data_IF_059345245274
#
_entry.id   IF_059345245274
#
_cell.length_a   1.000
_cell.length_b   1.000
_cell.length_c   1.000
_cell.angle_alpha   90.00
_cell.angle_beta   90.00
_cell.angle_gamma   90.00
#
_symmetry.space_group_name_H-M   'P 1'
#
loop_
_entity.id
_entity.type
_entity.pdbx_description
1 polymer ?
#
# COMPACT_ATOMS: atom_id res chain seq x y z
N UNK A 1 12.70 51.09 18.16
CA UNK A 1 12.29 50.08 17.07
C UNK A 1 13.46 48.90 17.21
N UNK A 2 13.38 48.12 18.63
CA UNK A 2 13.67 46.65 18.81
C UNK A 2 13.03 45.25 19.13
N UNK A 3 11.87 45.96 18.91
CA UNK A 3 11.00 44.77 19.91
C UNK A 3 10.32 43.93 18.21
N UNK A 4 10.01 44.45 17.46
CA UNK A 4 9.61 44.01 16.37
C UNK A 4 9.83 43.12 15.41
N UNK A 5 11.50 43.05 15.74
CA UNK A 5 12.60 42.08 14.49
C UNK A 5 12.33 40.85 15.58
N UNK A 6 12.37 40.41 16.90
CA UNK A 6 12.76 39.66 18.13
C UNK A 6 11.19 38.66 17.35
N UNK A 7 10.02 39.08 17.17
CA UNK A 7 8.60 38.50 17.10
C UNK A 7 8.90 38.01 16.16
N UNK A 8 9.15 38.20 14.85
CA UNK A 8 9.13 37.50 13.42
C UNK A 8 10.06 36.63 13.43
N UNK A 9 11.63 36.38 14.06
CA UNK A 9 12.31 35.63 13.78
C UNK A 9 11.72 34.50 15.33
N UNK A 10 11.21 34.37 15.92
CA UNK A 10 10.51 33.75 17.03
C UNK A 10 9.48 32.61 16.52
N UNK A 11 8.35 33.59 15.47
CA UNK A 11 7.39 32.97 14.80
C UNK A 11 7.94 31.83 13.90
N UNK A 12 8.96 32.49 13.18
CA UNK A 12 9.14 31.22 11.96
C UNK A 12 10.51 30.20 12.60
N UNK A 13 11.02 30.01 13.60
CA UNK A 13 11.79 29.32 14.43
C UNK A 13 10.60 28.33 15.14
N UNK A 14 9.54 28.81 15.60
CA UNK A 14 8.38 28.27 16.22
C UNK A 14 7.19 27.45 15.07
N UNK A 15 7.42 27.88 14.05
CA UNK A 15 6.33 27.36 13.17
C UNK A 15 7.53 26.13 12.37
N UNK A 16 8.89 26.15 12.45
CA UNK A 16 9.95 25.45 12.03
C UNK A 16 9.78 24.01 13.07
N UNK A 17 10.11 24.67 14.20
CA UNK A 17 9.88 23.50 15.46
C UNK A 17 8.46 22.61 15.83
N UNK A 18 7.60 23.35 15.38
CA UNK A 18 6.19 22.84 15.39
C UNK A 18 6.08 21.56 13.71
N UNK A 19 6.98 22.04 12.95
CA UNK A 19 6.88 21.53 11.47
C UNK A 19 6.99 19.79 11.72
N UNK A 20 8.85 20.40 12.65
CA UNK A 20 10.03 19.50 12.49
C UNK A 20 9.52 18.52 13.85
N UNK A 21 8.82 18.27 14.86
CA UNK A 21 8.57 17.81 15.74
C UNK A 21 7.15 16.65 15.84
N UNK A 22 6.44 16.76 14.87
CA UNK A 22 5.54 15.95 14.50
C UNK A 22 5.47 15.03 13.39
N UNK A 23 6.00 13.99 14.10
CA UNK A 23 5.89 12.83 13.21
C UNK A 23 4.60 12.72 13.10
N UNK A 24 4.16 12.79 11.98
CA UNK A 24 2.96 12.28 10.94
C UNK A 24 2.75 10.76 11.04
N UNK A 25 2.27 9.95 12.05
CA UNK A 25 2.57 8.43 12.20
C UNK A 25 1.13 8.65 12.57
N UNK A 26 0.15 9.04 12.04
CA UNK A 26 -1.55 8.67 12.00
C UNK A 26 -1.48 7.24 11.31
N UNK A 27 -1.05 6.20 12.05
CA UNK A 27 -0.94 4.62 11.51
C UNK A 27 -2.10 4.67 10.87
N UNK A 28 -2.21 4.96 9.37
CA UNK A 28 -3.34 3.90 8.80
C UNK A 28 -2.84 2.59 8.36
N UNK A 29 -3.54 1.35 8.66
CA UNK A 29 -2.89 0.04 8.94
C UNK A 29 -2.81 -0.88 7.21
N UNK A 30 -3.71 -0.08 6.41
CA UNK A 30 -3.96 -0.34 5.23
C UNK A 30 -3.10 0.73 4.13
N UNK A 31 -2.00 0.21 3.37
CA UNK A 31 -1.65 0.56 1.99
C UNK A 31 -2.20 0.30 0.95
N UNK A 32 -1.92 0.78 0.05
CA UNK A 32 -1.95 1.41 -1.36
C UNK A 32 -0.60 0.58 -1.70
N UNK A 33 -1.36 -1.01 -2.50
CA UNK A 33 -0.31 -1.48 -2.92
C UNK A 33 -0.57 -1.83 -4.53
N UNK A 34 0.28 -2.63 -5.39
CA UNK A 34 -0.12 -2.87 -7.03
C UNK A 34 0.31 -3.94 -6.77
N UNK A 35 -0.36 -5.15 -7.07
CA UNK A 35 -0.69 -6.52 -8.16
C UNK A 35 -0.18 -6.43 -9.71
N UNK A 36 0.52 -6.80 -9.69
CA UNK A 36 1.21 -7.07 -11.73
C UNK A 36 1.01 -8.35 -11.46
N UNK A 37 -0.22 -8.58 -12.43
CA UNK A 37 0.05 -9.83 -13.08
C UNK A 37 0.09 -10.06 -14.29
N UNK A 38 0.89 -11.08 -14.97
CA UNK A 38 1.36 -11.72 -16.00
C UNK A 38 1.40 -13.25 -16.77
N UNK A 39 1.17 -13.32 -18.07
CA UNK A 39 1.58 -14.81 -17.89
C UNK A 39 2.97 -14.81 -18.13
N UNK A 40 3.22 -16.44 -17.37
CA UNK A 40 4.38 -16.83 -17.46
C UNK A 40 5.66 -16.20 -18.68
N UNK A 41 5.00 -16.54 -19.68
CA UNK A 41 5.83 -16.09 -20.92
C UNK A 41 5.21 -14.74 -21.78
N UNK A 42 4.71 -14.07 -21.28
CA UNK A 42 3.93 -12.35 -21.13
C UNK A 42 5.10 -11.75 -21.00
N UNK A 43 5.53 -10.75 -22.09
CA UNK A 43 6.34 -9.53 -21.83
C UNK A 43 5.64 -8.53 -21.19
N UNK A 44 4.31 -7.99 -21.29
CA UNK A 44 3.05 -6.94 -20.84
C UNK A 44 2.57 -6.98 -19.58
N UNK A 45 2.46 -7.16 -18.05
CA UNK A 45 1.78 -7.13 -17.02
C UNK A 45 1.16 -6.18 -17.05
N UNK A 46 0.03 -6.70 -16.73
CA UNK A 46 -1.74 -5.54 -16.28
C UNK A 46 -1.38 -5.25 -15.03
N UNK A 47 -1.46 -4.12 -14.54
CA UNK A 47 -1.51 -3.93 -13.23
C UNK A 47 -2.81 -3.68 -12.78
N UNK A 48 -2.75 -4.01 -11.56
CA UNK A 48 -4.57 -3.75 -10.78
C UNK A 48 -4.12 -3.07 -9.18
N UNK A 49 -5.24 -2.42 -8.43
CA UNK A 49 -4.87 -1.76 -7.68
C UNK A 49 -5.03 -2.51 -6.40
N UNK A 50 -4.34 -3.05 -5.66
CA UNK A 50 -4.50 -3.58 -4.52
C UNK A 50 -4.48 -2.67 -3.18
N UNK A 51 -4.78 -3.38 -1.89
CA UNK A 51 -4.63 -2.84 -0.69
C UNK A 51 -4.17 -3.30 0.20
N UNK A 52 -2.81 -3.48 0.48
CA UNK A 52 -2.33 -4.25 1.89
C UNK A 52 -2.06 -3.36 2.83
N UNK A 53 -2.09 -5.12 3.96
CA UNK A 53 -1.92 -4.71 5.29
C UNK A 53 -0.47 -4.85 5.83
N UNK A 54 0.28 -3.61 6.11
CA UNK A 54 1.84 -3.55 6.83
C UNK A 54 1.39 -4.51 8.09
N UNK A 55 0.71 -4.73 9.04
CA UNK A 55 0.86 -5.66 10.00
C UNK A 55 1.30 -7.05 10.04
N UNK A 56 1.20 -7.32 9.27
CA UNK A 56 1.23 -8.64 8.59
C UNK A 56 2.38 -9.59 8.19
N UNK A 57 3.26 -8.48 7.12
CA UNK A 57 4.82 -9.13 6.86
C UNK A 57 5.29 -7.94 5.59
N UNK A 58 5.87 -7.12 5.69
CA UNK A 58 6.58 -5.90 5.07
C UNK A 58 6.63 -6.79 3.63
N UNK A 59 6.60 -5.77 2.80
CA UNK A 59 6.31 -5.90 1.12
C UNK A 59 7.56 -5.04 0.62
N UNK A 60 7.94 -5.32 -0.80
CA UNK A 60 8.67 -3.99 -1.63
C UNK A 60 7.56 -3.43 -1.59
N UNK A 61 9.17 -2.37 -1.85
CA UNK A 61 8.43 -0.59 -1.93
C UNK A 61 8.72 -0.29 -3.30
N UNK A 62 9.46 -0.86 -3.93
CA UNK A 62 9.98 -1.15 -5.46
C UNK A 62 9.57 -2.05 -6.23
N UNK A 63 9.18 -1.84 -7.67
CA UNK A 63 8.64 -2.77 -8.36
C UNK A 63 10.47 -3.95 -8.44
N UNK A 64 11.14 -3.23 -8.93
CA UNK A 64 12.11 -4.08 -8.98
C UNK A 64 12.76 -5.06 -7.82
N UNK A 65 12.26 -4.90 -6.86
CA UNK A 65 12.49 -5.91 -5.26
C UNK A 65 11.70 -6.93 -5.54
N UNK A 66 10.76 -6.92 -6.52
CA UNK A 66 9.38 -7.69 -5.91
C UNK A 66 9.75 -8.98 -6.86
N UNK A 67 9.56 -9.54 -6.29
CA UNK A 67 9.74 -11.27 -8.06
C UNK A 67 8.08 -11.35 -7.96
N UNK A 68 8.23 -12.67 -9.12
CA UNK A 68 7.13 -13.03 -9.75
C UNK A 68 7.20 -14.41 -8.98
N UNK A 69 5.71 -14.58 -8.50
CA UNK A 69 5.30 -15.96 -8.28
C UNK A 69 3.80 -16.17 -8.92
N UNK A 70 4.16 -17.91 -8.82
CA UNK A 70 2.85 -18.48 -9.38
C UNK A 70 1.81 -17.87 -9.18
N UNK A 71 0.72 -17.42 -9.60
CA UNK A 71 -0.58 -17.03 -9.33
C UNK A 71 -1.68 -18.15 -9.47
N UNK A 72 -2.19 -18.73 -8.42
CA UNK A 72 -3.22 -20.12 -8.03
C UNK A 72 -4.43 -19.03 -8.13
N UNK A 73 -5.35 -19.41 -9.00
CA UNK A 73 -6.91 -18.60 -9.31
C UNK A 73 -7.60 -19.69 -8.48
N UNK A 74 -8.30 -19.37 -7.15
CA UNK A 74 -9.46 -19.67 -6.30
C UNK A 74 -10.60 -19.19 -6.47
N UNK A 75 -10.86 -18.13 -7.13
CA UNK A 75 -12.10 -17.49 -7.34
C UNK A 75 -13.20 -17.86 -7.20
N UNK A 76 -13.46 -19.36 -8.22
CA UNK A 76 -14.81 -20.01 -8.41
C UNK A 76 -14.64 -21.19 -7.74
N UNK A 77 -13.82 -21.44 -7.21
CA UNK A 77 -13.95 -23.15 -5.54
C UNK A 77 -14.73 -22.39 -4.49
N UNK A 78 -16.23 -22.63 -4.91
CA UNK A 78 -17.19 -23.07 -4.21
C UNK A 78 -16.80 -23.93 -2.72
N UNK A 79 -16.19 -24.70 -2.66
CA UNK A 79 -15.48 -25.52 -1.87
C UNK A 79 -14.42 -25.47 -0.65
N UNK A 80 -14.01 -24.21 -1.14
CA UNK A 80 -13.57 -23.31 0.22
C UNK A 80 -12.19 -24.82 1.02
N UNK A 81 -12.02 -25.32 -0.21
CA UNK A 81 -11.05 -26.88 0.63
C UNK A 81 -9.67 -26.31 0.61
N UNK A 82 -9.02 -25.54 1.01
CA UNK A 82 -7.52 -25.03 1.16
C UNK A 82 -6.81 -26.20 1.00
N UNK A 83 -7.20 -27.14 2.03
CA UNK A 83 -6.67 -28.25 2.44
C UNK A 83 -5.79 -29.41 0.92
N UNK A 84 -6.56 -29.53 -0.38
CA UNK A 84 -6.53 -30.31 -1.18
C UNK A 84 -5.31 -29.91 -2.23
N UNK A 85 -5.05 -28.27 -2.22
CA UNK A 85 -4.10 -27.58 -2.98
C UNK A 85 -2.97 -27.20 -2.58
N UNK A 86 -2.10 -27.28 -3.41
CA UNK A 86 -0.45 -27.51 -2.86
C UNK A 86 -0.36 -25.78 -3.81
N UNK A 87 -0.38 -24.94 -2.63
CA UNK A 87 -0.36 -23.41 -1.73
C UNK A 87 1.23 -23.05 -2.20
N UNK A 88 1.75 -23.97 -1.71
CA UNK A 88 3.68 -23.80 -1.33
C UNK A 88 4.35 -23.00 -2.47
N UNK A 89 4.74 -21.84 -1.85
CA UNK A 89 5.53 -20.78 -2.41
C UNK A 89 4.59 -19.99 -3.62
N UNK A 90 2.97 -19.96 -3.36
CA UNK A 90 2.37 -19.44 -4.72
C UNK A 90 1.37 -17.88 -3.86
N UNK A 91 1.18 -17.41 -4.85
CA UNK A 91 0.35 -16.00 -5.06
C UNK A 91 -1.17 -16.64 -4.71
N UNK A 92 -1.60 -16.54 -4.01
CA UNK A 92 -3.39 -17.30 -3.65
C UNK A 92 -4.43 -16.77 -3.88
N UNK A 93 -4.72 -16.30 -4.89
CA UNK A 93 -6.26 -15.62 -5.73
C UNK A 93 -7.52 -15.99 -4.77
N UNK A 94 -8.73 -15.70 -4.16
CA UNK A 94 -9.11 -15.99 -3.21
C UNK A 94 -10.54 -15.42 -2.88
N UNK A 95 -12.06 -15.81 -3.07
CA UNK A 95 -13.08 -15.25 -2.46
C UNK A 95 -13.34 -15.60 -1.01
N UNK A 96 -13.71 -14.83 -0.10
CA UNK A 96 -14.31 -14.59 1.09
C UNK A 96 -15.31 -15.74 1.12
N UNK A 97 -14.83 -17.08 2.12
CA UNK A 97 -16.40 -17.63 2.25
C UNK A 97 -17.33 -17.22 3.66
N UNK A 98 -18.28 -17.36 2.76
CA UNK A 98 -19.32 -16.49 3.82
C UNK A 98 -19.37 -17.39 5.57
N UNK A 99 -19.05 -18.37 5.78
CA UNK A 99 -18.40 -18.85 7.12
C UNK A 99 -17.45 -18.13 7.68
N UNK A 100 -16.15 -17.97 7.05
CA UNK A 100 -14.99 -18.04 7.35
C UNK A 100 -14.50 -16.49 7.58
N UNK A 101 -14.07 -16.40 8.97
CA UNK A 101 -13.00 -15.10 9.56
C UNK A 101 -11.98 -15.40 8.47
N UNK A 102 -11.38 -13.81 7.87
CA UNK A 102 -10.28 -13.35 7.16
C UNK A 102 -9.08 -14.22 8.01
N UNK A 103 -9.03 -14.49 9.88
CA UNK A 103 -7.81 -14.50 10.12
C UNK A 103 -7.74 -15.92 10.26
N UNK A 104 -9.24 -17.16 9.75
CA UNK A 104 -8.73 -18.34 9.59
C UNK A 104 -8.49 -18.54 7.98
N UNK A 105 -8.93 -17.98 7.32
CA UNK A 105 -8.10 -18.21 5.70
C UNK A 105 -6.84 -17.86 6.21
N UNK A 106 -6.52 -16.49 6.58
CA UNK A 106 -5.03 -16.29 6.82
C UNK A 106 -4.22 -17.30 7.71
N UNK A 107 -4.50 -17.93 8.54
CA UNK A 107 -4.04 -19.04 9.27
C UNK A 107 -3.85 -20.33 8.54
N UNK A 108 -4.90 -20.82 7.36
CA UNK A 108 -4.99 -21.52 6.85
C UNK A 108 -3.63 -21.48 5.40
N UNK A 109 -3.92 -20.09 4.62
CA UNK A 109 -2.85 -19.88 3.54
C UNK A 109 -1.89 -20.13 4.61
N UNK A 110 -0.98 -20.07 5.42
CA UNK A 110 0.00 -19.22 6.55
C UNK A 110 0.53 -21.30 6.34
N UNK A 111 -0.37 -21.88 6.81
CA UNK A 111 0.23 -23.19 7.08
C UNK A 111 0.36 -24.12 6.22
N UNK A 112 -0.33 -23.73 4.64
CA UNK A 112 -0.18 -24.41 3.80
C UNK A 112 1.06 -23.68 2.75
N UNK A 113 2.08 -23.22 3.70
CA UNK A 113 2.80 -22.28 3.29
C UNK A 113 2.85 -21.25 1.72
N UNK A 114 1.27 -20.59 2.06
CA UNK A 114 1.33 -19.56 0.39
C UNK A 114 2.38 -18.44 0.53
N UNK A 115 2.72 -17.69 -0.34
CA UNK A 115 3.71 -16.54 -0.31
C UNK A 115 3.35 -15.58 -0.11
N UNK A 116 1.91 -15.51 -0.62
CA UNK A 116 0.83 -14.14 -0.67
C UNK A 116 -0.43 -14.64 -0.82
N UNK A 117 -1.24 -13.98 -0.12
CA UNK A 117 -2.79 -14.17 -0.19
C UNK A 117 -3.38 -12.55 -1.01
N UNK A 118 -3.93 -12.89 -1.61
CA UNK A 118 -5.20 -12.27 -2.23
C UNK A 118 -6.46 -12.63 -1.92
N UNK A 119 -7.00 -11.44 -1.67
CA UNK A 119 -8.24 -11.94 -1.19
C UNK A 119 -9.39 -10.54 -1.88
N UNK A 120 -10.72 -11.27 -2.77
CA UNK A 120 -11.57 -10.40 -3.16
C UNK A 120 -12.40 -9.98 -2.03
N UNK A 121 -12.76 -8.51 -2.10
CA UNK A 121 -13.53 -7.73 -1.37
C UNK A 121 -15.00 -7.39 -2.46
N UNK A 122 -16.08 -7.44 -1.72
CA UNK A 122 -17.11 -6.74 -2.31
C UNK A 122 -17.20 -5.33 -1.13
N UNK A 123 -17.56 -4.19 -2.15
CA UNK A 123 -17.98 -2.38 -1.41
C UNK A 123 -19.12 -2.80 -0.15
N UNK A 124 -19.73 -3.40 -0.29
CA UNK A 124 -20.63 -3.87 0.34
C UNK A 124 -20.62 -4.36 2.08
N UNK A 125 -18.90 -5.38 2.39
CA UNK A 125 -18.67 -5.45 3.01
C UNK A 125 -17.37 -5.00 3.66
N UNK A 126 -16.91 -3.22 4.15
CA UNK A 126 -15.85 -2.96 4.34
C UNK A 126 -15.20 -4.00 5.01
N UNK A 127 -13.70 -3.57 4.83
CA UNK A 127 -12.60 -4.52 5.75
C UNK A 127 -12.84 -4.26 6.99
N UNK A 128 -13.25 -4.86 7.86
CA UNK A 128 -13.26 -4.58 9.02
C UNK A 128 -12.01 -4.87 9.89
N UNK A 129 -11.49 -3.94 10.51
CA UNK A 129 -10.22 -4.25 11.38
C UNK A 129 -9.78 -5.30 11.33
N UNK A 130 -8.71 -5.78 10.56
CA UNK A 130 -8.02 -7.25 10.26
C UNK A 130 -6.69 -6.98 11.22
N UNK A 131 -6.66 -5.97 12.18
CA UNK A 131 -5.65 -5.27 12.98
C UNK A 131 -5.58 -5.45 14.37
N UNK A 132 -6.58 -6.26 14.57
CA UNK A 132 -6.28 -6.44 16.66
C UNK A 132 -5.83 -7.86 16.44
N UNK A 133 -6.23 -8.72 16.29
CA UNK A 133 -5.51 -10.49 16.23
C UNK A 133 -4.24 -10.62 14.90
N UNK A 134 -4.14 -10.38 14.38
CA UNK A 134 -3.15 -11.01 13.68
C UNK A 134 -1.52 -10.07 13.81
N UNK A 135 -0.91 -11.10 14.83
CA UNK A 135 0.15 -10.72 15.13
C UNK A 135 1.16 -11.36 13.91
N UNK A 136 2.37 -10.42 13.69
CA UNK A 136 2.90 -10.65 12.65
C UNK A 136 2.98 -11.91 11.77
N UNK A 137 2.44 -12.07 10.83
CA UNK A 137 2.57 -13.37 9.99
C UNK A 137 2.99 -13.42 8.65
N UNK A 138 4.21 -14.66 8.91
CA UNK A 138 5.23 -14.38 7.42
C UNK A 138 4.75 -14.37 6.07
N UNK A 139 3.38 -14.12 5.98
CA UNK A 139 2.68 -14.54 4.59
C UNK A 139 2.00 -12.78 4.00
N UNK A 140 2.48 -12.76 3.24
CA UNK A 140 1.82 -11.21 2.84
C UNK A 140 0.09 -11.45 2.67
N UNK A 141 -0.54 -10.30 3.17
CA UNK A 141 -1.93 -10.34 3.06
C UNK A 141 -2.59 -9.01 1.74
N UNK A 142 -3.18 -9.38 0.89
CA UNK A 142 -3.53 -8.18 0.17
C UNK A 142 -5.16 -8.38 -0.09
N UNK A 143 -5.75 -7.32 -0.30
CA UNK A 143 -7.22 -7.15 -1.00
C UNK A 143 -7.04 -6.35 -2.19
N UNK A 144 -8.09 -7.40 -3.21
CA UNK A 144 -8.60 -6.09 -3.78
C UNK A 144 -10.39 -6.17 -4.50
N UNK A 145 -10.85 -5.07 -5.73
CA UNK A 145 -11.79 -5.46 -5.92
C UNK A 145 -12.46 -6.77 -6.52
N UNK A 146 -13.37 -6.95 -6.07
CA UNK A 146 -14.02 -8.72 -6.70
C UNK A 146 -14.29 -8.24 -8.44
N UNK A 147 -14.22 -6.86 -8.67
CA UNK A 147 -14.24 -6.40 -10.10
C UNK A 147 -12.72 -6.68 -10.80
N UNK A 148 -11.75 -6.75 -10.43
CA UNK A 148 -10.50 -6.82 -10.54
C UNK A 148 -10.16 -8.32 -10.09
N UNK A 149 -10.87 -9.44 -9.54
CA UNK A 149 -10.47 -10.65 -9.33
C UNK A 149 -10.91 -11.20 -10.81
N UNK A 150 -12.66 -10.70 -10.78
CA UNK A 150 -13.19 -11.61 -12.33
C UNK A 150 -12.45 -11.04 -13.33
N UNK A 151 -11.79 -9.92 -13.88
CA UNK A 151 -10.77 -9.68 -14.88
C UNK A 151 -9.78 -10.56 -14.95
N UNK A 152 -9.03 -10.88 -13.79
CA UNK A 152 -7.95 -11.83 -13.57
C UNK A 152 -8.39 -13.26 -14.19
N UNK A 153 -9.31 -13.95 -13.70
CA UNK A 153 -10.04 -14.90 -14.03
C UNK A 153 -10.49 -15.01 -15.74
N UNK A 154 -11.13 -13.76 -16.28
CA UNK A 154 -11.00 -13.92 -17.51
C UNK A 154 -9.55 -13.39 -18.27
N UNK A 155 -8.82 -13.16 -17.57
CA UNK A 155 -7.60 -13.13 -18.28
C UNK A 155 -6.88 -14.08 -18.60
N UNK A 156 -6.79 -15.46 -17.28
CA UNK A 156 -6.79 -16.69 -17.30
C UNK A 156 -7.04 -17.67 -18.43
N UNK A 157 -8.60 -17.78 -18.59
CA UNK A 157 -9.27 -18.40 -18.95
C UNK A 157 -9.20 -18.02 -20.79
N UNK A 158 -8.59 -16.33 -21.11
CA UNK A 158 -8.18 -16.20 -22.63
C UNK A 158 -6.99 -16.45 -22.89
N UNK A 159 -5.99 -17.13 -21.98
CA UNK A 159 -4.87 -17.39 -21.51
C UNK A 159 -4.80 -19.23 -21.72
N UNK A 160 -4.64 -19.82 -22.88
CA UNK A 160 -5.05 -20.91 -23.26
C UNK A 160 -3.97 -22.09 -22.75
N UNK A 161 -2.25 -21.44 -22.27
CA UNK A 161 -1.62 -22.27 -22.10
C UNK A 161 -0.35 -21.65 -20.77
N UNK A 162 -0.80 -20.80 -19.71
CA UNK A 162 0.05 -19.78 -19.28
C UNK A 162 -0.47 -19.75 -18.15
N UNK A 163 0.42 -21.07 -17.26
CA UNK A 163 0.38 -20.46 -15.73
C UNK A 163 1.08 -18.79 -14.79
N UNK A 164 -0.32 -17.77 -14.86
CA UNK A 164 -0.23 -16.50 -14.66
C UNK A 164 0.92 -16.74 -13.20
N UNK A 165 1.73 -15.40 -13.29
CA UNK A 165 2.31 -15.25 -12.39
C UNK A 165 1.97 -13.88 -11.78
N UNK A 166 2.38 -13.46 -10.80
CA UNK A 166 2.22 -12.38 -9.87
C UNK A 166 3.56 -11.96 -9.00
N UNK A 167 3.42 -10.41 -9.10
CA UNK A 167 4.06 -9.90 -8.13
C UNK A 167 3.15 -8.55 -7.42
N UNK A 168 3.36 -8.41 -6.23
CA UNK A 168 2.92 -7.36 -5.66
C UNK A 168 4.13 -6.49 -4.83
N UNK A 169 4.04 -5.04 -4.52
CA UNK A 169 4.64 -4.31 -3.99
C UNK A 169 4.14 -3.45 -3.65
N UNK A 170 4.09 -2.49 -2.50
CA UNK A 170 3.62 -0.97 -2.32
C UNK A 170 4.33 0.24 -3.16
N UNK A 171 2.86 1.02 -3.85
CA UNK A 171 3.49 2.02 -4.09
C UNK A 171 3.88 2.98 -3.11
N UNK A 172 4.92 3.29 -2.95
CA UNK A 172 4.94 4.29 -1.81
C UNK A 172 5.19 5.50 -2.93
N UNK A 173 4.13 6.23 -2.52
CA UNK A 173 3.65 7.56 -2.84
C UNK A 173 4.68 8.20 -1.90
N UNK A 174 5.88 8.67 -1.88
CA UNK A 174 6.77 9.51 -1.81
C UNK A 174 6.03 10.94 -2.12
N UNK A 175 5.14 11.42 -0.92
CA UNK A 175 5.22 12.69 -0.78
C UNK A 175 6.20 13.46 -0.59
N UNK A 176 7.35 13.95 -1.88
CA UNK A 176 8.64 14.01 -1.49
C UNK A 176 8.52 15.49 -0.32
N UNK A 177 8.66 15.36 0.62
CA UNK A 177 8.81 15.63 1.81
C UNK A 177 10.08 16.67 1.95
N UNK A 178 10.63 16.81 0.99
CA UNK A 178 11.97 17.16 0.31
C UNK A 178 11.54 19.28 -0.37
N UNK A 179 10.55 18.50 -1.27
CA UNK A 179 9.53 19.54 -2.26
C UNK A 179 8.88 20.19 -1.42
N UNK A 180 7.94 19.65 0.41
CA UNK A 180 7.25 20.53 0.66
C UNK A 180 7.94 21.54 1.54
N UNK A 181 9.12 21.20 2.29
CA UNK A 181 10.54 21.64 2.58
C UNK A 181 10.86 22.74 2.21
N UNK A 182 11.54 22.45 0.84
CA UNK A 182 11.48 23.35 -0.23
C UNK A 182 10.55 24.92 -0.30
N UNK A 183 9.35 24.93 -0.53
CA UNK A 183 8.52 25.28 -1.13
C UNK A 183 8.13 26.27 0.56
N UNK A 184 8.69 25.35 1.81
CA UNK A 184 8.09 26.27 2.90
C UNK A 184 9.71 27.30 3.31
N UNK A 185 10.34 26.68 3.05
CA UNK A 185 11.88 27.69 2.58
C UNK A 185 11.59 28.90 1.80
N UNK A 186 11.37 28.41 0.99
CA UNK A 186 11.23 29.87 -0.54
C UNK A 186 10.10 30.56 0.04
N UNK A 187 8.86 30.15 0.42
CA UNK A 187 8.02 31.60 0.98
C UNK A 187 8.72 32.45 1.96
N UNK A 188 9.16 31.96 3.30
CA UNK A 188 9.96 32.33 3.88
C UNK A 188 10.56 33.04 3.49
N UNK A 189 11.19 33.05 2.61
CA UNK A 189 12.64 33.68 1.73
C UNK A 189 11.97 34.78 1.33
N UNK A 190 10.78 34.71 0.63
CA UNK A 190 10.01 35.93 0.07
C UNK A 190 9.27 36.99 1.02
N UNK A 191 8.45 35.97 2.13
CA UNK A 191 8.26 37.20 3.16
C UNK A 191 8.96 37.87 3.87
N UNK A 192 10.65 37.60 4.15
CA UNK A 192 11.38 37.95 4.61
C UNK A 192 12.15 39.02 3.84
N UNK A 193 12.09 39.17 2.50
CA UNK A 193 12.80 40.06 1.55
C UNK A 193 11.49 41.01 1.22
N UNK A 194 10.47 40.97 1.19
CA UNK A 194 9.11 42.01 1.10
C UNK A 194 8.89 42.66 2.64
N UNK A 195 9.26 42.21 3.58
CA UNK A 195 9.86 42.66 4.84
C UNK A 195 10.39 44.14 4.81
N UNK A 196 11.80 43.79 4.58
CA UNK A 196 13.20 44.20 4.66
C UNK A 196 12.83 45.35 3.32
N UNK A 197 11.91 44.56 2.34
CA UNK A 197 12.08 46.11 1.39
C UNK A 197 11.23 47.04 2.27
N UNK A 198 9.77 46.74 2.65
CA UNK A 198 8.95 47.68 3.05
C UNK A 198 9.72 48.78 3.74
N UNK A 199 10.20 48.09 4.89
CA UNK A 199 11.01 48.59 5.87
C UNK A 199 11.97 50.05 5.50
N UNK A 200 12.83 49.69 4.41
CA UNK A 200 13.57 50.49 3.68
C UNK A 200 13.07 51.89 2.85
N UNK A 201 11.33 52.05 2.86
CA UNK A 201 10.89 52.61 2.50
C UNK A 201 10.55 54.24 2.96
N UNK A 202 10.03 53.51 4.43
CA UNK A 202 9.21 53.93 5.74
C UNK A 202 10.51 55.38 6.73
N UNK A 203 11.75 55.04 6.05
CA UNK A 203 13.03 55.76 6.85
C UNK A 203 13.31 56.43 5.78
#
# INVERSE_FOLDING_TARGET
MALSTSILTAACVQVLVVFFATPAHGANPIVNAVLLVKAADASTPVAHCAVYVPAVKDIAKREEDAEYRPLLNVLNDTECDYERRSFEGKVVLLERCDNSSNDDIIQKAKSAKAAALVMTFNERRPIKDTTTTIKKQDIIVAFIKNSTGRQITKYEEKEANGTLVAKIFTRSTSLDWSFLVIWLMAVCTVMGGAYWSGISQYQ
#
